data_IF_690802251484
#
_entry.id   IF_690802251484
#
_cell.length_a   1.000
_cell.length_b   1.000
_cell.length_c   1.000
_cell.angle_alpha   90.00
_cell.angle_beta   90.00
_cell.angle_gamma   90.00
#
_symmetry.space_group_name_H-M   'P 1'
#
loop_
_entity.id
_entity.type
_entity.pdbx_description
1 polymer ?
#
# COMPACT_ATOMS: atom_id res chain seq x y z
N UNK A 1 24.45 36.45 -18.10
CA UNK A 1 24.06 35.31 -16.81
C UNK A 1 23.29 34.80 -17.15
N UNK A 2 23.28 33.40 -17.26
CA UNK A 2 22.95 32.07 -18.17
C UNK A 2 21.95 31.65 -17.99
N UNK A 3 20.83 31.15 -18.82
CA UNK A 3 19.53 31.04 -18.98
C UNK A 3 19.73 29.21 -18.57
N UNK A 4 19.92 28.77 -17.69
CA UNK A 4 20.20 27.26 -17.51
C UNK A 4 19.75 26.93 -16.17
N UNK A 5 18.50 27.31 -16.02
CA UNK A 5 17.77 26.45 -14.78
C UNK A 5 16.14 25.85 -14.88
N UNK A 6 16.25 25.41 -15.95
CA UNK A 6 14.87 24.14 -16.31
C UNK A 6 15.33 22.85 -16.44
N UNK A 7 14.87 22.18 -15.24
CA UNK A 7 14.60 20.68 -15.47
C UNK A 7 15.61 20.25 -14.27
N UNK A 8 16.01 20.48 -13.12
CA UNK A 8 16.78 19.37 -12.04
C UNK A 8 15.33 18.09 -11.36
N UNK A 9 15.34 17.44 -12.04
CA UNK A 9 14.60 16.34 -11.15
C UNK A 9 14.64 16.41 -9.54
N UNK A 10 13.13 16.66 -8.96
CA UNK A 10 13.34 16.66 -7.51
C UNK A 10 13.76 15.12 -7.04
N UNK A 11 14.19 15.41 -5.69
CA UNK A 11 14.61 14.44 -5.04
C UNK A 11 13.69 13.37 -4.71
N UNK A 12 14.40 11.93 -3.57
CA UNK A 12 13.40 11.31 -3.48
C UNK A 12 12.82 11.60 -2.40
N UNK A 13 13.42 12.70 -1.30
CA UNK A 13 12.67 13.13 -0.33
C UNK A 13 11.87 14.01 -0.61
N UNK A 14 11.52 15.17 -1.37
CA UNK A 14 11.02 15.73 -2.10
C UNK A 14 9.56 15.44 -2.49
N UNK A 15 9.54 14.03 -3.36
CA UNK A 15 9.25 13.26 -3.76
C UNK A 15 8.15 12.41 -2.55
N UNK A 16 8.60 11.69 -1.24
CA UNK A 16 8.09 11.52 -0.54
C UNK A 16 7.33 12.00 0.54
N UNK A 17 7.98 13.28 0.87
CA UNK A 17 6.93 14.30 1.10
C UNK A 17 6.00 14.56 0.19
N UNK A 18 5.96 14.63 -0.87
CA UNK A 18 4.80 15.22 -2.11
C UNK A 18 3.56 14.33 -1.56
N UNK A 19 4.12 12.69 -1.68
CA UNK A 19 3.52 11.63 -1.71
C UNK A 19 2.26 11.52 0.00
N UNK A 20 3.55 11.85 1.06
CA UNK A 20 2.96 12.05 2.10
C UNK A 20 1.27 13.03 2.34
N UNK A 21 1.87 14.19 1.62
CA UNK A 21 1.24 15.38 1.81
C UNK A 21 0.15 14.87 0.76
N UNK A 22 0.10 14.52 -0.75
CA UNK A 22 -1.26 13.85 -1.08
C UNK A 22 -2.30 13.13 -0.31
N UNK A 23 -1.74 12.44 0.34
CA UNK A 23 -2.61 11.19 0.97
C UNK A 23 -3.22 11.43 2.08
N UNK A 24 -2.44 12.60 3.00
CA UNK A 24 -3.44 13.38 4.24
C UNK A 24 -4.26 14.34 3.47
N UNK A 25 -3.88 14.93 2.50
CA UNK A 25 -5.04 16.16 1.68
C UNK A 25 -6.21 15.02 0.99
N UNK A 26 -5.86 14.01 0.80
CA UNK A 26 -7.06 13.16 -0.13
C UNK A 26 -7.74 12.50 1.08
N UNK A 27 -7.78 12.70 1.87
CA UNK A 27 -8.36 11.73 3.45
C UNK A 27 -8.64 13.44 4.59
N UNK A 28 -8.53 14.16 4.03
CA UNK A 28 -8.77 15.31 5.31
C UNK A 28 -10.33 15.59 5.15
N UNK A 29 -10.98 15.50 6.47
CA UNK A 29 -12.60 16.32 6.59
C UNK A 29 -12.14 17.39 7.71
N UNK A 30 -13.65 18.30 7.76
CA UNK A 30 -13.78 18.80 9.14
C UNK A 30 -13.27 18.38 10.65
N UNK A 31 -12.99 17.11 10.17
CA UNK A 31 -13.17 16.76 11.59
C UNK A 31 -11.35 16.28 11.98
N UNK A 32 -10.54 16.53 11.07
CA UNK A 32 -9.02 16.15 10.83
C UNK A 32 -8.89 15.04 9.84
N UNK A 33 -7.71 14.69 10.08
CA UNK A 33 -6.98 13.34 9.28
C UNK A 33 -7.52 12.01 9.88
N UNK A 34 -8.52 11.19 9.46
CA UNK A 34 -8.46 9.79 10.28
C UNK A 34 -6.97 8.99 10.37
N UNK A 35 -6.34 8.67 11.06
CA UNK A 35 -4.95 7.87 10.86
C UNK A 35 -5.04 6.16 9.92
N UNK A 36 -6.21 5.64 10.21
CA UNK A 36 -6.70 4.44 9.79
C UNK A 36 -6.89 4.65 8.27
N UNK A 37 -7.46 5.53 7.81
CA UNK A 37 -7.69 5.89 6.23
C UNK A 37 -6.35 6.28 5.35
N UNK A 38 -5.38 7.32 6.16
CA UNK A 38 -4.02 7.25 6.14
C UNK A 38 -2.97 6.31 5.20
N UNK A 39 -3.14 5.32 6.31
CA UNK A 39 -2.42 3.72 6.17
C UNK A 39 -3.42 3.05 5.42
N UNK A 40 -4.63 3.38 5.24
CA UNK A 40 -5.02 2.27 4.10
C UNK A 40 -4.61 2.91 2.61
N UNK A 41 -5.14 4.29 2.67
CA UNK A 41 -4.23 4.61 1.73
C UNK A 41 -3.25 4.72 0.52
N UNK A 42 -2.16 4.54 1.65
CA UNK A 42 -0.69 4.15 1.84
C UNK A 42 -0.01 3.00 1.17
N UNK A 43 -1.12 2.16 2.45
CA UNK A 43 -0.75 1.22 1.87
C UNK A 43 -1.12 0.02 0.61
N UNK A 44 -2.29 0.86 0.36
CA UNK A 44 -2.63 0.30 -1.02
C UNK A 44 -1.69 0.57 -2.27
N UNK A 45 -0.98 1.91 -2.16
CA UNK A 45 -0.14 2.38 -2.92
C UNK A 45 1.21 1.69 -3.12
N UNK A 46 1.41 1.18 -1.56
CA UNK A 46 2.43 -0.09 -1.30
C UNK A 46 2.48 -1.21 -2.59
N UNK A 47 1.18 -1.73 -1.62
CA UNK A 47 0.79 -3.33 -2.74
C UNK A 47 0.63 -2.87 -4.33
N UNK A 48 -0.29 -1.88 -5.01
CA UNK A 48 -0.18 -1.63 -6.67
C UNK A 48 1.51 -1.56 -7.10
N UNK A 49 2.44 -1.09 -6.37
CA UNK A 49 3.54 -1.03 -6.62
C UNK A 49 3.91 -2.32 -6.58
N UNK A 50 4.06 -3.51 -5.95
CA UNK A 50 4.59 -4.30 -5.68
C UNK A 50 3.60 -5.47 -7.28
N UNK A 51 2.41 -4.76 -7.59
CA UNK A 51 1.94 -5.81 -8.47
C UNK A 51 3.11 -5.07 -9.93
N UNK A 52 2.59 -3.98 -9.97
CA UNK A 52 3.90 -4.20 -11.26
C UNK A 52 5.31 -3.90 -11.30
N UNK A 53 6.08 -4.33 -9.93
CA UNK A 53 7.18 -4.56 -9.50
C UNK A 53 7.48 -6.05 -10.50
N UNK A 54 6.25 -6.67 -10.24
CA UNK A 54 5.69 -8.09 -10.29
C UNK A 54 5.74 -8.52 -11.82
N UNK A 55 5.02 -7.29 -12.44
CA UNK A 55 5.34 -7.74 -13.71
C UNK A 55 4.49 -9.09 -14.14
N UNK A 56 3.21 -9.69 -13.43
CA UNK A 56 2.52 -10.53 -13.51
C UNK A 56 1.18 -10.37 -14.44
N UNK A 57 0.78 -8.83 -13.50
CA UNK A 57 -0.36 -8.26 -14.44
C UNK A 57 -0.02 -6.90 -14.32
N UNK A 58 -1.09 -6.42 -15.26
CA UNK A 58 -1.29 -4.49 -14.83
C UNK A 58 -2.34 -4.24 -13.91
N UNK A 59 -2.22 -3.19 -13.47
CA UNK A 59 -3.33 -2.46 -12.54
C UNK A 59 -4.22 -2.04 -12.96
N UNK A 60 -3.51 -1.37 -14.73
CA UNK A 60 -4.67 -0.78 -15.40
C UNK A 60 -5.21 -1.22 -16.26
N UNK A 61 -4.84 -2.71 -16.78
CA UNK A 61 -5.15 -3.63 -17.69
C UNK A 61 -5.27 -4.81 -17.29
N UNK A 62 -6.21 -5.39 -17.19
CA UNK A 62 -6.26 -7.14 -16.89
C UNK A 62 -7.51 -7.36 -17.25
N UNK A 63 -7.80 -8.49 -17.32
CA UNK A 63 -9.43 -9.19 -17.53
C UNK A 63 -9.84 -9.85 -16.31
N UNK A 64 -9.22 -9.84 -15.02
CA UNK A 64 -9.43 -10.46 -14.19
C UNK A 64 -10.64 -9.51 -13.47
N UNK A 65 -11.78 -9.76 -13.04
CA UNK A 65 -13.30 -9.50 -12.20
C UNK A 65 -12.30 -8.40 -10.93
N UNK A 66 -12.63 -7.18 -10.53
CA UNK A 66 -11.71 -6.55 -9.72
C UNK A 66 -12.65 -6.48 -8.33
N UNK A 67 -11.56 -7.10 -7.01
CA UNK A 67 -11.36 -7.54 -5.98
C UNK A 67 -11.71 -8.62 -5.99
N UNK A 68 -11.34 -9.63 -6.90
CA UNK A 68 -10.89 -10.93 -6.91
C UNK A 68 -9.26 -11.25 -6.77
N UNK A 69 -9.30 -12.45 -5.83
CA UNK A 69 -8.15 -12.82 -5.28
C UNK A 69 -7.15 -13.30 -6.95
N UNK A 70 -5.94 -12.91 -6.68
CA UNK A 70 -4.80 -13.36 -7.70
C UNK A 70 -3.48 -13.21 -6.86
N UNK A 71 -3.12 -14.71 -7.16
CA UNK A 71 -2.37 -15.56 -6.45
C UNK A 71 -0.78 -15.48 -7.26
N UNK A 72 0.16 -14.77 -7.19
CA UNK A 72 1.72 -14.57 -7.46
C UNK A 72 2.51 -15.13 -6.38
N UNK A 73 3.62 -16.11 -6.77
CA UNK A 73 4.86 -16.13 -6.20
C UNK A 73 5.73 -15.17 -6.40
N UNK A 74 5.83 -14.37 -7.15
CA UNK A 74 6.85 -13.31 -7.57
C UNK A 74 6.52 -12.17 -6.51
N UNK A 75 5.11 -11.84 -6.53
CA UNK A 75 4.11 -10.84 -5.36
C UNK A 75 4.76 -11.36 -4.12
N UNK A 76 4.60 -12.61 -3.31
CA UNK A 76 5.47 -12.87 -2.21
C UNK A 76 6.72 -12.70 -2.06
N UNK A 77 7.35 -13.38 -3.50
CA UNK A 77 8.77 -13.27 -3.23
C UNK A 77 9.22 -11.14 -3.08
N UNK A 78 8.21 -10.65 -3.51
CA UNK A 78 8.42 -9.17 -3.20
C UNK A 78 8.37 -8.52 -1.88
N UNK A 79 7.53 -9.24 -1.36
CA UNK A 79 6.73 -8.86 0.08
C UNK A 79 7.60 -9.45 1.05
N UNK A 80 8.10 -10.28 0.98
CA UNK A 80 8.77 -11.24 1.98
C UNK A 80 10.08 -12.05 1.54
N UNK A 81 10.42 -11.86 0.45
CA UNK A 81 11.25 -13.32 0.00
C UNK A 81 11.11 -14.40 -0.70
N UNK A 82 12.52 -14.81 -1.28
CA UNK A 82 11.99 -16.12 -2.05
C UNK A 82 11.74 -17.69 -0.99
N UNK A 83 11.87 -17.54 0.38
CA UNK A 83 12.31 -18.71 1.77
C UNK A 83 11.05 -18.11 2.41
N UNK A 84 9.85 -18.62 2.73
CA UNK A 84 9.09 -18.60 3.66
C UNK A 84 10.01 -18.60 5.01
N UNK A 85 9.68 -17.47 6.24
CA UNK A 85 10.36 -17.40 6.78
C UNK A 85 9.16 -16.76 8.56
N UNK A 86 9.22 -17.37 9.19
CA UNK A 86 8.13 -16.73 10.36
C UNK A 86 8.74 -16.14 11.49
N UNK A 87 10.01 -15.51 11.31
CA UNK A 87 10.33 -14.33 12.29
C UNK A 87 10.57 -13.21 10.97
N UNK A 88 10.67 -12.11 11.64
CA UNK A 88 10.55 -10.82 11.14
C UNK A 88 12.05 -10.35 10.89
N UNK A 89 12.83 -10.97 11.46
CA UNK A 89 14.69 -10.72 11.20
C UNK A 89 15.43 -11.27 10.51
N UNK A 90 14.33 -12.90 10.06
CA UNK A 90 14.84 -13.57 9.26
C UNK A 90 14.59 -12.97 7.89
N UNK A 91 13.70 -12.16 7.53
CA UNK A 91 12.99 -11.70 5.97
C UNK A 91 14.44 -10.88 5.61
N UNK A 92 14.55 -11.63 4.20
CA UNK A 92 15.46 -10.71 3.45
C UNK A 92 15.19 -9.46 3.31
N UNK A 93 16.64 -8.32 3.21
CA UNK A 93 16.74 -6.79 3.86
C UNK A 93 15.68 -5.76 2.54
N UNK A 94 15.74 -6.64 0.95
CA UNK A 94 15.61 -5.79 0.15
C UNK A 94 13.98 -6.11 -0.14
N UNK A 95 13.21 -7.47 1.10
CA UNK A 95 12.04 -7.28 0.91
C UNK A 95 11.30 -5.92 1.38
N UNK A 96 10.09 -6.02 0.24
CA UNK A 96 9.05 -5.20 1.17
C UNK A 96 8.75 -5.03 2.90
N UNK A 97 8.83 -6.06 3.37
CA UNK A 97 8.14 -5.92 4.59
C UNK A 97 9.82 -5.67 5.87
N UNK A 98 10.73 -6.38 5.39
CA UNK A 98 11.94 -6.25 5.69
C UNK A 98 12.38 -4.34 5.73
N UNK A 99 12.35 -3.97 4.29
CA UNK A 99 12.11 -2.22 4.16
C UNK A 99 11.69 -1.70 5.26
N UNK A 100 10.31 -1.71 5.36
CA UNK A 100 9.53 -1.26 6.08
C UNK A 100 9.88 -1.37 7.35
N UNK A 101 10.26 -2.61 7.99
CA UNK A 101 10.42 -2.83 9.78
C UNK A 101 12.16 -1.82 9.65
N UNK A 102 12.30 -1.96 9.13
CA UNK A 102 13.95 -1.50 9.19
C UNK A 102 14.04 0.02 9.20
N UNK A 103 12.61 0.38 8.23
CA UNK A 103 12.91 2.10 8.76
C UNK A 103 11.93 2.57 9.60
N UNK A 104 11.14 1.68 10.21
CA UNK A 104 10.30 2.27 11.63
C UNK A 104 11.19 1.34 12.81
N UNK A 105 11.61 0.62 12.78
CA UNK A 105 12.62 -0.41 13.71
C UNK A 105 12.81 0.16 15.06
N UNK A 106 13.33 1.85 15.15
CA UNK A 106 13.59 2.36 16.17
C UNK A 106 12.83 3.55 17.17
N UNK A 107 11.37 2.89 16.11
CA UNK A 107 9.83 4.01 16.58
C UNK A 107 9.25 2.72 16.78
N UNK A 108 9.15 2.00 17.31
CA UNK A 108 8.17 0.69 17.22
C UNK A 108 8.76 -0.65 18.14
N UNK A 109 7.62 -0.95 18.74
CA UNK A 109 8.35 -2.35 19.21
C UNK A 109 8.63 -3.55 18.93
N UNK A 110 9.63 -4.44 19.22
CA UNK A 110 9.22 -5.54 18.38
C UNK A 110 8.11 -6.22 18.31
N UNK A 111 7.26 -6.33 19.82
CA UNK A 111 6.07 -6.87 20.29
C UNK A 111 5.19 -6.48 19.21
N UNK A 112 4.98 -5.31 18.74
CA UNK A 112 3.94 -4.30 18.15
C UNK A 112 4.00 -5.20 16.35
N UNK A 113 4.73 -6.29 16.12
CA UNK A 113 4.51 -6.43 15.19
C UNK A 113 3.83 -7.60 14.89
N UNK A 114 3.11 -7.98 13.89
CA UNK A 114 2.54 -8.64 13.88
C UNK A 114 3.16 -10.13 13.62
N UNK A 115 2.36 -11.41 14.03
CA UNK A 115 3.33 -12.76 13.26
C UNK A 115 2.96 -12.73 11.75
N UNK A 116 4.70 -13.00 11.35
CA UNK A 116 4.48 -12.60 9.82
C UNK A 116 3.38 -13.88 9.12
N UNK A 117 2.91 -15.06 9.69
CA UNK A 117 1.93 -16.18 9.32
C UNK A 117 0.59 -15.44 9.40
N UNK A 118 0.64 -14.69 10.39
CA UNK A 118 -0.62 -14.42 10.93
C UNK A 118 -1.38 -13.35 9.48
N UNK A 119 -0.67 -13.08 8.93
CA UNK A 119 -0.78 -12.00 7.74
C UNK A 119 -1.11 -12.84 6.64
N UNK A 120 -0.89 -13.66 6.06
CA UNK A 120 -1.26 -14.65 4.98
C UNK A 120 -2.41 -15.20 5.66
N UNK A 121 -1.95 -16.22 6.48
CA UNK A 121 -3.42 -16.79 6.98
C UNK A 121 -4.84 -16.16 7.08
N UNK A 122 -4.60 -14.82 7.55
CA UNK A 122 -5.58 -14.07 7.82
C UNK A 122 -6.35 -13.83 6.26
N UNK A 123 -5.39 -13.06 5.12
CA UNK A 123 -5.58 -13.28 3.89
C UNK A 123 -6.16 -14.48 3.04
N UNK A 124 -5.45 -15.88 3.21
CA UNK A 124 -6.04 -16.80 2.35
C UNK A 124 -7.26 -17.43 3.31
N UNK A 125 -7.86 -17.04 4.75
CA UNK A 125 -9.25 -17.95 5.07
C UNK A 125 -10.10 -17.17 4.69
N UNK A 126 -10.01 -16.03 4.44
CA UNK A 126 -11.42 -14.63 3.96
C UNK A 126 -11.16 -14.84 2.51
N UNK A 127 -10.60 -15.18 1.29
CA UNK A 127 -10.84 -15.30 -0.02
C UNK A 127 -12.52 -15.14 0.00
N UNK A 128 -12.77 -14.05 -0.90
CA UNK A 128 -14.17 -13.96 -0.85
C UNK A 128 -15.35 -13.79 0.04
N UNK A 129 -14.95 -13.53 1.40
CA UNK A 129 -16.12 -13.76 1.97
C UNK A 129 -15.84 -11.96 2.39
N UNK A 130 -15.60 -11.37 2.14
CA UNK A 130 -15.59 -9.66 2.22
C UNK A 130 -16.15 -9.23 1.60
N UNK A 131 -16.62 -7.92 1.76
CA UNK A 131 -17.52 -7.24 0.83
C UNK A 131 -16.63 -6.64 -0.12
N UNK A 132 -17.55 -6.40 -1.78
CA UNK A 132 -16.47 -5.97 -2.71
C UNK A 132 -15.71 -4.82 -2.36
N UNK A 133 -14.52 -4.81 -2.89
CA UNK A 133 -13.49 -3.34 -2.83
C UNK A 133 -13.10 -3.57 -1.80
N UNK A 134 -13.58 -4.13 -0.09
CA UNK A 134 -13.27 -4.38 1.20
C UNK A 134 -11.99 -5.22 1.18
N UNK A 135 -10.97 -5.82 2.09
CA UNK A 135 -10.27 -6.32 2.92
C UNK A 135 -10.69 -7.09 4.05
N UNK A 136 -10.28 -8.55 4.38
CA UNK A 136 -10.89 -8.78 5.91
C UNK A 136 -9.26 -8.78 6.54
N UNK A 137 -9.67 -7.65 7.86
CA UNK A 137 -8.51 -7.39 8.48
C UNK A 137 -8.93 -7.71 10.17
N UNK A 138 -7.67 -8.35 10.76
CA UNK A 138 -7.58 -8.87 11.89
C UNK A 138 -7.67 -7.87 13.11
N UNK A 139 -7.27 -6.44 12.58
CA UNK A 139 -8.19 -5.08 13.69
C UNK A 139 -9.21 -5.44 13.72
N UNK A 140 -9.67 -4.62 15.25
CA UNK A 140 -11.02 -4.30 15.71
C UNK A 140 -11.49 -3.41 14.78
N UNK A 141 -13.04 -3.53 14.61
CA UNK A 141 -13.96 -2.72 14.05
C UNK A 141 -13.75 -1.27 13.89
N UNK A 142 -13.51 -0.39 15.47
CA UNK A 142 -13.38 0.66 15.55
C UNK A 142 -12.65 1.40 14.94
N UNK A 143 -11.20 0.69 14.52
CA UNK A 143 -10.00 0.69 13.26
C UNK A 143 -10.24 0.47 12.41
N UNK A 144 -11.23 0.19 11.56
CA UNK A 144 -11.48 -0.34 9.92
C UNK A 144 -11.64 1.19 9.52
N UNK A 145 -10.73 0.93 8.25
CA UNK A 145 -10.37 1.94 7.65
C UNK A 145 -12.02 2.67 7.23
N UNK A 146 -12.13 3.57 6.54
CA UNK A 146 -13.70 4.02 6.11
C UNK A 146 -13.36 3.85 4.54
N UNK A 147 -11.90 4.51 4.29
CA UNK A 147 -11.63 4.36 2.61
C UNK A 147 -11.73 2.67 2.55
N UNK A 148 -12.21 2.42 1.45
CA UNK A 148 -12.45 0.85 0.41
C UNK A 148 -10.64 0.97 -0.08
N UNK A 149 -9.91 0.23 0.01
CA UNK A 149 -8.58 0.12 -0.82
C UNK A 149 -8.63 -0.48 -2.11
N UNK A 150 -9.39 -1.11 -2.01
CA UNK A 150 -9.71 -0.90 -4.45
C UNK A 150 -9.79 0.17 -4.96
N UNK A 151 -10.67 1.39 -3.85
CA UNK A 151 -11.23 2.34 -4.50
C UNK A 151 -9.73 3.15 -4.29
N UNK A 152 -9.18 3.65 -3.30
CA UNK A 152 -8.05 3.93 -2.68
C UNK A 152 -7.05 3.91 -3.66
N UNK A 153 -6.62 2.41 -4.63
CA UNK A 153 -5.80 2.13 -5.47
C UNK A 153 -6.57 3.25 -6.72
N UNK A 154 -7.20 2.48 -7.26
CA UNK A 154 -7.90 3.48 -8.61
C UNK A 154 -7.52 4.96 -8.14
N UNK A 155 -8.65 5.66 -7.55
CA UNK A 155 -7.94 7.22 -7.23
C UNK A 155 -6.41 7.65 -7.09
N UNK A 156 -5.72 6.67 -6.59
CA UNK A 156 -4.45 7.56 -6.29
C UNK A 156 -3.78 7.16 -7.44
N UNK A 157 -3.76 5.89 -8.41
CA UNK A 157 -3.21 5.84 -9.46
C UNK A 157 -2.19 7.29 -10.32
N UNK A 158 -3.44 7.75 -10.73
CA UNK A 158 -3.10 8.84 -11.63
C UNK A 158 -2.16 9.91 -11.07
N UNK A 159 -2.38 10.33 -9.47
CA UNK A 159 -1.13 10.81 -9.05
C UNK A 159 0.50 10.51 -9.34
N UNK A 160 0.18 9.20 -8.28
CA UNK A 160 1.81 8.27 -8.37
C UNK A 160 1.87 8.64 -9.88
N UNK A 161 1.66 7.87 -10.89
CA UNK A 161 2.20 7.68 -11.93
C UNK A 161 2.47 8.96 -12.64
N UNK A 162 1.85 10.45 -12.57
CA UNK A 162 2.35 11.81 -12.77
C UNK A 162 3.42 12.24 -11.90
N UNK A 163 3.19 12.19 -10.65
CA UNK A 163 4.08 12.47 -9.88
C UNK A 163 5.10 12.08 -9.47
N UNK A 164 4.86 11.01 -8.79
CA UNK A 164 6.25 10.13 -8.22
C UNK A 164 6.67 9.07 -9.20
N UNK A 165 6.20 8.39 -10.35
CA UNK A 165 6.55 7.66 -11.20
C UNK A 165 7.57 8.57 -12.03
N UNK A 166 9.14 8.88 -12.13
CA UNK A 166 9.71 9.73 -12.82
C UNK A 166 10.35 9.34 -13.25
N UNK A 167 10.51 7.83 -12.79
CA UNK A 167 11.88 7.12 -13.74
C UNK A 167 11.65 5.82 -13.75
N UNK A 168 11.39 4.89 -12.86
CA UNK A 168 10.60 3.50 -12.87
C UNK A 168 10.14 2.94 -11.54
N UNK A 169 9.34 1.90 -11.64
CA UNK A 169 9.10 1.36 -10.79
C UNK A 169 9.90 0.74 -9.52
N UNK A 170 11.02 0.11 -9.52
CA UNK A 170 11.84 -0.15 -8.33
C UNK A 170 12.22 1.26 -7.67
N UNK A 171 12.04 2.80 -8.61
CA UNK A 171 12.50 3.82 -7.99
C UNK A 171 11.79 4.19 -7.30
N UNK A 172 10.06 3.92 -7.41
CA UNK A 172 8.78 4.56 -7.12
C UNK A 172 8.52 3.93 -6.21
N UNK A 173 8.62 2.55 -5.99
CA UNK A 173 8.18 1.73 -4.78
C UNK A 173 9.49 1.92 -3.88
N UNK A 174 10.45 2.22 -4.02
CA UNK A 174 11.73 2.75 -3.16
C UNK A 174 10.94 4.21 -2.19
N UNK A 175 11.00 5.24 -3.09
CA UNK A 175 10.05 6.15 -2.59
C UNK A 175 8.87 5.94 -1.90
N UNK A 176 7.95 5.22 -2.19
CA UNK A 176 6.79 5.15 -1.64
C UNK A 176 6.93 4.32 -0.26
N UNK A 177 8.01 3.11 -0.08
CA UNK A 177 8.19 2.77 0.67
C UNK A 177 8.95 3.97 2.33
N UNK A 178 9.66 4.73 1.45
CA UNK A 178 9.80 5.66 2.41
C UNK A 178 8.81 6.64 2.95
N UNK A 179 7.73 6.75 1.86
CA UNK A 179 6.28 7.55 2.23
C UNK A 179 5.46 7.00 3.67
N UNK A 180 5.22 5.38 3.28
CA UNK A 180 4.46 4.85 4.33
C UNK A 180 5.26 4.58 5.49
N UNK A 181 6.41 4.71 5.47
CA UNK A 181 7.04 4.25 7.36
C UNK A 181 7.36 5.56 7.58
N UNK A 182 7.42 6.94 6.57
CA UNK A 182 7.26 8.38 7.57
C UNK A 182 5.35 8.52 8.25
N UNK A 183 4.76 8.08 7.20
CA UNK A 183 3.39 8.14 7.68
C UNK A 183 3.30 7.55 8.95
N UNK A 184 3.85 5.95 8.80
CA UNK A 184 3.75 5.23 10.41
C UNK A 184 4.17 5.63 11.43
N UNK A 185 5.74 6.48 11.04
CA UNK A 185 6.20 7.51 12.26
C UNK A 185 5.60 8.91 12.51
N UNK A 186 5.00 9.31 11.88
CA UNK A 186 4.39 10.92 12.38
C UNK A 186 3.19 10.36 13.10
N UNK A 187 2.47 9.31 12.59
CA UNK A 187 0.99 8.63 13.33
C UNK A 187 1.25 8.17 14.40
N UNK A 188 2.35 7.29 14.80
CA UNK A 188 2.70 6.48 16.13
C UNK A 188 1.58 6.59 17.20
N UNK A 189 1.81 7.82 17.65
CA UNK A 189 1.40 8.45 18.94
C UNK A 189 -0.47 8.57 18.61
N UNK A 190 -0.97 8.33 17.64
CA UNK A 190 -2.35 8.38 17.29
C UNK A 190 -3.76 7.17 16.91
N UNK A 191 -2.56 5.87 17.13
CA UNK A 191 -3.03 4.87 16.97
C UNK A 191 -2.41 3.63 17.47
N UNK A 192 -2.80 2.64 18.07
CA UNK A 192 -2.04 2.07 18.88
C UNK A 192 -0.98 0.71 18.05
N UNK A 193 0.17 1.40 18.34
CA UNK A 193 0.99 0.72 17.28
C UNK A 193 0.90 -0.92 16.69
N UNK A 194 0.39 -1.98 17.34
CA UNK A 194 -0.22 -3.09 17.43
C UNK A 194 -1.23 -2.60 15.85
N UNK A 195 -2.20 -2.07 16.36
CA UNK A 195 -3.44 -1.81 15.52
C UNK A 195 -2.91 -1.03 13.89
N UNK A 196 -1.97 -0.18 14.01
CA UNK A 196 -1.55 0.35 12.61
C UNK A 196 -0.66 -0.31 12.22
N UNK A 197 0.55 -1.13 12.42
CA UNK A 197 1.33 -2.27 12.11
C UNK A 197 0.74 -3.36 11.38
N UNK A 198 -0.29 -4.08 12.19
CA UNK A 198 -1.47 -5.02 11.70
C UNK A 198 -2.20 -4.25 10.60
N UNK A 199 -2.72 -2.92 10.86
CA UNK A 199 -3.67 -2.93 9.25
C UNK A 199 -2.75 -2.65 8.16
N UNK A 200 -1.42 -1.86 8.44
CA UNK A 200 -0.61 -1.60 7.08
C UNK A 200 -0.06 -3.12 6.65
N UNK A 201 0.37 -3.96 7.16
CA UNK A 201 1.10 -5.23 6.22
C UNK A 201 -0.36 -6.32 6.13
N UNK A 202 -1.71 -6.05 6.66
CA UNK A 202 -2.43 -7.10 6.08
C UNK A 202 -2.97 -6.24 4.79
N UNK A 203 -3.43 -4.67 4.52
CA UNK A 203 -3.66 -4.11 3.52
C UNK A 203 -2.63 -4.92 2.54
N UNK A 204 -0.87 -4.35 2.83
CA UNK A 204 -0.43 -4.39 1.68
C UNK A 204 -0.44 -5.99 1.35
N UNK A 205 0.02 -6.86 1.91
CA UNK A 205 -0.48 -8.27 1.28
C UNK A 205 -1.52 -8.26 0.76
N UNK A 206 -2.84 -8.14 1.17
CA UNK A 206 -4.17 -8.39 0.24
C UNK A 206 -4.34 -7.95 -0.65
N UNK A 207 -4.10 -6.28 -0.93
CA UNK A 207 -4.63 -5.28 -2.10
C UNK A 207 -2.97 -6.16 -3.27
N UNK A 208 -1.72 -6.21 -2.36
CA UNK A 208 -0.76 -6.67 -3.82
C UNK A 208 -1.47 -8.34 -4.34
N UNK A 209 -2.26 -8.98 -3.77
CA UNK A 209 -3.26 -10.34 -4.02
C UNK A 209 -4.60 -10.09 -4.43
N UNK A 210 -5.02 -9.29 -5.22
CA UNK A 210 -6.40 -8.47 -4.84
C UNK A 210 -5.82 -7.71 -6.92
N UNK A 211 -7.22 -8.24 -7.40
CA UNK A 211 -7.09 -7.89 -8.90
C UNK A 211 -7.54 -6.63 -8.91
N UNK A 212 -7.35 -5.50 -9.64
CA UNK A 212 -7.43 -3.89 -9.12
C UNK A 212 -8.76 -3.30 -10.18
N UNK A 213 -9.43 -2.43 -9.26
CA UNK A 213 -10.72 -1.75 -10.14
C UNK A 213 -9.61 -1.02 -11.84
N UNK A 214 -9.96 -1.05 -12.92
CA UNK A 214 -9.74 -0.74 -14.25
C UNK A 214 -10.43 0.06 -14.63
N UNK A 215 -10.05 1.19 -15.54
CA UNK A 215 -11.06 2.23 -15.94
C UNK A 215 -11.82 1.52 -16.88
N UNK A 216 -11.75 0.41 -18.05
CA UNK A 216 -12.82 -0.29 -18.78
C UNK A 216 -13.63 -1.12 -17.45
N UNK A 217 -13.59 -1.30 -16.25
CA UNK A 217 -14.44 -1.89 -15.12
C UNK A 217 -15.60 -0.86 -14.78
N UNK A 218 -14.39 0.53 -14.62
CA UNK A 218 -15.28 1.88 -13.99
C UNK A 218 -16.51 2.60 -15.13
N UNK A 219 -15.81 2.30 -16.21
CA UNK A 219 -16.64 2.29 -16.93
C UNK A 219 -17.95 1.74 -17.18
N UNK A 220 -18.12 0.12 -17.27
CA UNK A 220 -19.01 -0.60 -17.12
C UNK A 220 -19.90 -0.50 -16.11
N UNK A 221 -19.16 -0.56 -15.13
CA UNK A 221 -20.32 0.14 -13.88
C UNK A 221 -20.97 1.21 -13.62
N UNK A 222 -20.16 2.21 -14.52
CA UNK A 222 -21.05 3.69 -14.14
C UNK A 222 -22.31 3.51 -15.46
N UNK A 223 -22.41 2.75 -16.19
CA UNK A 223 -23.11 2.79 -17.31
C UNK A 223 -24.33 1.86 -16.67
N UNK A 224 -24.24 0.41 -16.05
CA UNK A 224 -24.68 -0.18 -15.50
C UNK A 224 -26.09 0.91 -14.56
N UNK A 225 -25.94 2.07 -14.07
CA UNK A 225 -26.41 2.45 -13.42
C UNK A 225 -27.19 3.61 -14.22
N UNK A 226 -27.47 3.91 -15.21
CA UNK A 226 -27.99 4.65 -16.06
C UNK A 226 -29.21 4.24 -16.65
#
# INVERSE_FOLDING_TARGET
>A
MGIFDFLTKPSDEKLTKKLVNYVYNSIQTDKGVRVEDALCVMSTIVAERCIELANEFSINQHEFEPGSAVFSEKINEILVGPVAVDNWNELPQESVFATIKRKINSHFDDSSFPALTGIFENYAKNIGETEWGNLSLSIPDDNKPFFLPLQAGYETRKFVDENINLENDEKTLKIVLDAIARVLIETKMALEPKVALTLTFEIINGMAKTATMTDKKMAELQSEKE
#
